data_IF_647423083572
#
_entry.id   IF_647423083572
#
_cell.length_a   1.000
_cell.length_b   1.000
_cell.length_c   1.000
_cell.angle_alpha   90.00
_cell.angle_beta   90.00
_cell.angle_gamma   90.00
#
_symmetry.space_group_name_H-M   'P 1'
#
loop_
_entity.id
_entity.type
_entity.pdbx_description
1 polymer ?
#
# COMPACT_ATOMS: atom_id res chain seq x y z
N UNK A 1 46.24 -17.24 -32.88
CA UNK A 1 46.00 -18.28 -32.04
C UNK A 1 45.62 -18.03 -30.74
N UNK A 2 44.25 -18.33 -30.42
CA UNK A 2 43.57 -17.83 -29.04
C UNK A 2 43.45 -16.58 -28.99
N UNK A 3 41.97 -16.46 -28.10
CA UNK A 3 40.47 -16.68 -28.48
C UNK A 3 39.98 -15.67 -27.03
N UNK A 4 38.28 -16.04 -27.09
CA UNK A 4 37.51 -15.42 -26.40
C UNK A 4 37.37 -14.77 -25.52
N UNK A 5 36.33 -13.93 -25.74
CA UNK A 5 35.96 -12.83 -24.39
C UNK A 5 33.88 -12.51 -24.72
N UNK A 6 33.06 -13.32 -24.40
CA UNK A 6 31.60 -12.36 -24.01
C UNK A 6 31.42 -10.86 -23.98
N UNK A 7 30.71 -10.67 -24.23
CA UNK A 7 29.22 -9.77 -23.84
C UNK A 7 27.81 -10.58 -23.91
N UNK A 8 27.98 -11.08 -22.86
CA UNK A 8 26.09 -11.55 -22.59
C UNK A 8 26.41 -10.70 -20.92
N UNK A 9 24.97 -10.87 -20.62
CA UNK A 9 24.54 -10.10 -19.28
C UNK A 9 24.57 -8.65 -19.10
N UNK A 10 23.43 -7.90 -18.59
CA UNK A 10 22.35 -7.81 -17.71
C UNK A 10 21.30 -7.98 -17.58
N UNK A 11 20.37 -9.04 -17.91
CA UNK A 11 19.57 -9.51 -17.27
C UNK A 11 19.80 -9.61 -15.49
N UNK A 12 19.40 -8.41 -14.94
CA UNK A 12 19.51 -8.69 -13.53
C UNK A 12 17.89 -7.98 -12.95
N UNK A 13 17.28 -8.59 -12.38
CA UNK A 13 16.93 -9.01 -11.24
C UNK A 13 16.50 -8.69 -10.52
N UNK A 14 16.00 -7.98 -10.32
CA UNK A 14 15.35 -7.05 -8.93
C UNK A 14 14.78 -8.01 -8.12
N UNK A 15 14.93 -8.46 -7.41
CA UNK A 15 13.91 -9.11 -6.36
C UNK A 15 13.41 -8.37 -5.24
N UNK A 16 12.65 -7.48 -6.00
CA UNK A 16 12.12 -6.45 -5.18
C UNK A 16 10.46 -6.59 -5.53
N UNK A 17 9.61 -6.77 -4.46
CA UNK A 17 8.31 -6.78 -4.69
C UNK A 17 7.64 -5.93 -5.57
N UNK A 18 7.33 -6.46 -6.72
CA UNK A 18 6.63 -5.71 -8.35
C UNK A 18 6.03 -4.26 -7.99
N UNK A 19 5.32 -4.18 -6.75
CA UNK A 19 4.97 -2.53 -6.48
C UNK A 19 5.97 -1.55 -6.21
N UNK A 20 7.25 -1.87 -5.81
CA UNK A 20 7.78 -1.24 -4.71
C UNK A 20 8.67 0.36 -5.35
N UNK A 21 8.97 -0.60 -7.26
CA UNK A 21 9.73 0.44 -7.89
C UNK A 21 8.31 0.98 -8.99
N UNK A 22 7.68 0.72 -9.05
CA UNK A 22 6.10 1.39 -9.37
C UNK A 22 5.53 2.20 -8.54
N UNK A 23 5.46 2.41 -6.96
CA UNK A 23 5.64 3.28 -6.11
C UNK A 23 6.01 4.53 -6.60
N UNK A 24 7.46 4.23 -6.17
CA UNK A 24 8.88 5.65 -6.57
C UNK A 24 8.48 6.57 -8.03
N UNK A 25 8.35 5.87 -8.42
CA UNK A 25 8.23 6.54 -10.27
C UNK A 25 6.69 6.87 -9.97
N UNK A 26 5.31 6.73 -9.30
CA UNK A 26 3.95 7.21 -9.64
C UNK A 26 4.39 8.45 -8.59
N UNK A 27 4.72 8.30 -7.36
CA UNK A 27 4.83 9.03 -6.03
C UNK A 27 5.56 10.52 -6.75
N UNK A 28 6.89 10.41 -6.92
CA UNK A 28 7.25 11.68 -7.44
C UNK A 28 6.82 12.22 -8.39
N UNK A 29 5.65 11.66 -9.06
CA UNK A 29 5.17 12.68 -10.06
C UNK A 29 3.59 13.00 -9.40
N UNK A 30 3.20 12.86 -8.41
CA UNK A 30 2.24 14.09 -7.44
C UNK A 30 2.53 14.32 -6.80
N UNK A 31 1.92 16.11 -6.93
CA UNK A 31 2.45 17.08 -5.61
C UNK A 31 1.57 17.17 -4.52
N UNK A 32 2.60 16.36 -3.77
CA UNK A 32 1.01 16.40 -2.25
C UNK A 32 2.64 16.37 -1.25
N UNK A 33 2.30 17.25 0.00
CA UNK A 33 2.79 18.16 0.66
C UNK A 33 2.51 17.15 1.80
N UNK A 34 1.30 16.32 1.95
CA UNK A 34 0.88 15.50 2.68
C UNK A 34 0.85 14.28 3.23
N UNK A 35 0.19 13.51 3.30
CA UNK A 35 0.02 12.26 3.40
C UNK A 35 -0.82 11.68 1.74
N UNK A 36 0.45 10.98 1.05
CA UNK A 36 -0.26 10.18 -0.31
C UNK A 36 -0.43 9.05 -0.22
N UNK A 37 -1.72 8.61 -0.49
CA UNK A 37 -2.16 7.22 -0.57
C UNK A 37 -1.62 6.44 -1.53
N UNK A 38 -0.94 4.64 -1.13
CA UNK A 38 -0.49 4.56 -1.74
C UNK A 38 -0.96 3.65 -2.65
N UNK A 39 -2.42 3.28 -2.75
CA UNK A 39 -3.14 2.61 -3.30
C UNK A 39 -3.58 3.71 -4.74
N UNK A 40 -4.23 4.80 -4.36
CA UNK A 40 -5.37 5.71 -4.61
C UNK A 40 -4.42 6.76 -5.76
N UNK A 41 -2.88 7.05 -4.99
CA UNK A 41 -2.43 8.00 -5.31
C UNK A 41 -3.09 10.06 -4.61
N UNK A 42 -3.75 9.32 -3.73
CA UNK A 42 -4.23 10.30 -3.85
C UNK A 42 -3.96 11.40 -2.42
N UNK A 43 -3.75 12.68 -2.44
CA UNK A 43 -3.02 13.59 -1.48
C UNK A 43 -4.72 13.55 -0.06
N UNK A 44 -3.86 13.43 1.12
CA UNK A 44 -5.09 13.36 1.93
C UNK A 44 -4.14 13.88 3.56
N UNK A 45 -5.03 14.44 4.34
CA UNK A 45 -4.66 14.78 5.53
C UNK A 45 -3.27 14.22 6.31
N UNK A 46 -4.08 13.31 6.21
CA UNK A 46 -3.66 11.62 7.53
C UNK A 46 -4.13 10.02 6.78
N UNK A 47 -3.18 9.15 6.87
CA UNK A 47 -3.78 7.77 6.33
C UNK A 47 -5.04 7.40 6.94
N UNK A 48 -5.07 7.47 7.68
CA UNK A 48 -6.82 7.33 8.37
C UNK A 48 -7.96 7.55 7.17
N UNK A 49 -7.58 8.74 5.89
CA UNK A 49 -8.47 9.33 5.17
C UNK A 49 -8.40 8.88 3.82
N UNK A 50 -7.15 7.62 3.31
CA UNK A 50 -7.34 7.48 2.52
C UNK A 50 -8.81 6.41 1.78
N UNK A 51 -8.90 6.94 0.67
CA UNK A 51 -10.45 6.73 -0.64
C UNK A 51 -9.84 4.99 -0.29
N UNK A 52 -11.18 3.99 -0.79
CA UNK A 52 -11.08 2.79 -0.99
C UNK A 52 -10.56 2.86 -2.55
N UNK A 53 -9.43 2.21 -2.89
CA UNK A 53 -9.63 2.44 -4.44
C UNK A 53 -10.82 1.55 -5.21
N UNK A 54 -11.76 0.59 -4.89
CA UNK A 54 -12.95 0.59 -5.83
C UNK A 54 -13.91 1.16 -4.92
N UNK A 55 -15.18 2.12 -5.36
CA UNK A 55 -16.01 2.79 -4.81
C UNK A 55 -17.18 2.09 -3.94
N UNK A 56 -17.42 0.49 -4.76
CA UNK A 56 -18.28 -0.61 -3.93
C UNK A 56 -17.78 -0.50 -2.56
N UNK A 57 -16.07 -0.52 -2.10
CA UNK A 57 -15.78 -0.82 -0.61
C UNK A 57 -15.62 0.14 0.08
N UNK A 58 -16.20 0.04 1.44
CA UNK A 58 -15.86 0.59 2.69
C UNK A 58 -14.40 0.79 3.09
N UNK A 59 -14.48 2.05 3.71
CA UNK A 59 -13.14 2.21 4.30
C UNK A 59 -13.38 1.58 6.07
N UNK A 60 -12.25 0.82 6.73
CA UNK A 60 -12.49 0.67 8.16
C UNK A 60 -11.09 0.69 8.51
N UNK A 61 -11.11 0.80 9.88
CA UNK A 61 -9.63 1.62 10.54
C UNK A 61 -9.71 -0.16 11.43
N UNK A 62 -8.58 -0.10 11.71
CA UNK A 62 -7.44 -1.24 12.28
C UNK A 62 -7.32 -0.85 13.58
N UNK A 63 -7.67 -1.17 14.46
CA UNK A 63 -7.43 -0.41 15.75
C UNK A 63 -6.03 -1.11 16.62
N UNK A 64 -4.61 -0.58 15.05
CA UNK A 64 -3.42 -0.72 15.66
C UNK A 64 -2.45 0.28 15.68
N UNK A 65 -3.30 1.45 16.68
CA UNK A 65 -2.46 2.68 16.31
C UNK A 65 -3.26 3.24 17.80
N UNK A 66 -2.65 3.94 19.04
CA UNK A 66 -3.74 4.58 19.93
C UNK A 66 -3.82 6.08 19.44
N UNK A 67 -3.84 6.44 17.99
CA UNK A 67 -4.18 7.30 17.18
C UNK A 67 -5.16 7.07 15.88
N UNK A 68 -6.51 6.84 16.37
CA UNK A 68 -6.78 6.25 14.99
C UNK A 68 -6.76 7.19 13.71
N UNK A 69 -6.44 8.37 13.86
CA UNK A 69 -5.57 9.46 12.20
C UNK A 69 -4.58 8.72 11.74
N UNK A 70 -4.02 7.90 12.43
CA UNK A 70 -2.61 7.30 11.59
C UNK A 70 -3.14 5.61 11.36
N UNK A 71 -3.98 4.93 12.34
CA UNK A 71 -4.26 3.62 12.20
C UNK A 71 -4.80 3.36 10.61
N UNK A 72 -4.07 1.96 10.41
CA UNK A 72 -4.45 0.91 9.50
C UNK A 72 -5.77 0.78 8.83
N UNK A 73 -5.75 1.52 7.34
CA UNK A 73 -7.14 1.41 6.72
C UNK A 73 -7.23 0.05 6.08
N UNK A 74 -8.45 -0.77 5.80
CA UNK A 74 -8.62 -1.68 5.28
C UNK A 74 -9.98 -2.26 4.48
N UNK A 75 -9.98 -1.62 3.09
CA UNK A 75 -11.15 -2.04 2.34
C UNK A 75 -11.94 -3.17 2.62
N UNK A 76 -13.32 -2.83 2.79
CA UNK A 76 -14.07 -4.63 2.59
C UNK A 76 -15.33 -4.24 1.67
N UNK A 77 -15.74 -5.48 1.84
CA UNK A 77 -16.94 -5.19 0.54
C UNK A 77 -18.27 -5.59 1.72
N UNK A 78 -19.31 -5.24 1.06
CA UNK A 78 -20.83 -5.88 1.98
C UNK A 78 -20.87 -5.24 3.86
N UNK A 79 -22.27 -5.32 4.07
CA UNK A 79 -22.47 -4.53 5.55
C UNK A 79 -21.59 -4.91 6.42
N UNK A 80 -21.15 -6.05 6.15
CA UNK A 80 -20.58 -6.72 8.02
C UNK A 80 -18.61 -6.49 7.94
N UNK A 81 -18.06 -6.23 6.40
CA UNK A 81 -16.90 -6.64 6.55
C UNK A 81 -16.01 -5.39 7.76
N UNK A 82 -16.27 -4.32 8.04
CA UNK A 82 -15.84 -3.56 9.09
C UNK A 82 -16.11 -4.14 10.52
N UNK A 83 -17.19 -4.72 10.90
CA UNK A 83 -17.28 -5.21 12.01
C UNK A 83 -16.68 -7.13 12.37
N UNK A 84 -16.14 -7.63 11.07
CA UNK A 84 -15.39 -8.45 10.45
C UNK A 84 -13.86 -8.08 10.81
N UNK A 85 -13.33 -7.13 10.12
CA UNK A 85 -12.02 -6.23 10.62
C UNK A 85 -12.21 -6.16 11.81
N UNK A 86 -12.50 -5.42 12.74
CA UNK A 86 -12.58 -5.10 14.19
C UNK A 86 -12.61 -6.64 15.28
N UNK A 87 -13.39 -7.60 14.73
CA UNK A 87 -13.44 -8.37 15.33
C UNK A 87 -11.91 -9.44 15.70
N UNK A 88 -11.30 -9.40 14.39
CA UNK A 88 -9.94 -10.03 13.68
C UNK A 88 -9.09 -9.88 14.50
N UNK A 89 -9.03 -8.03 14.35
CA UNK A 89 -8.37 -7.26 14.92
C UNK A 89 -7.63 -7.52 16.25
N UNK A 90 -8.60 -7.57 17.26
CA UNK A 90 -9.30 -7.64 18.54
C UNK A 90 -8.86 -9.23 18.89
N UNK A 91 -8.82 -10.09 18.13
CA UNK A 91 -8.38 -11.47 17.98
C UNK A 91 -6.20 -11.56 18.00
N UNK A 92 -5.93 -10.43 17.30
CA UNK A 92 -4.54 -10.72 17.43
C UNK A 92 -3.84 -10.09 18.10
N UNK A 93 -4.31 -9.44 19.01
CA UNK A 93 -3.75 -8.46 20.49
C UNK A 93 -3.56 -9.49 21.61
N UNK A 94 -3.96 -10.94 21.65
CA UNK A 94 -3.52 -11.38 22.40
C UNK A 94 -2.26 -12.80 22.28
#
# INVERSE_FOLDING_TARGET
MFGQGHQQQHQRGSSGSPGASQWSVQSENVPCSQYLCPDSLVCVEEPSLCPCPDVQDIRCLIPDAEDERVATVVCVRGANGCADVERLARKMDI
#
